data_IF_568532073522
#
_entry.id   IF_568532073522
#
_cell.length_a   1.000
_cell.length_b   1.000
_cell.length_c   1.000
_cell.angle_alpha   90.00
_cell.angle_beta   90.00
_cell.angle_gamma   90.00
#
_symmetry.space_group_name_H-M   'P 1'
#
loop_
_entity.id
_entity.type
_entity.pdbx_description
1 polymer ?
#
# COMPACT_ATOMS: atom_id res chain seq x y z
N UNK A 1 4.14 -1.18 16.26
CA UNK A 1 2.80 -1.59 16.73
C UNK A 1 1.93 -2.13 16.43
N UNK A 2 1.70 -3.86 16.43
CA UNK A 2 1.18 -5.05 16.17
C UNK A 2 0.10 -5.25 16.84
N UNK A 3 0.20 -5.22 18.13
CA UNK A 3 -0.90 -5.75 18.70
C UNK A 3 -2.43 -4.42 18.85
N UNK A 4 -2.25 -3.30 18.78
CA UNK A 4 -2.61 -2.13 17.93
C UNK A 4 -3.73 -2.74 17.32
N UNK A 5 -2.86 -2.89 15.97
CA UNK A 5 -3.26 -3.45 14.55
C UNK A 5 -4.40 -4.53 14.84
N UNK A 6 -3.63 -5.54 15.15
CA UNK A 6 -4.55 -7.04 15.40
C UNK A 6 -5.97 -6.44 16.13
N UNK A 7 -5.87 -5.51 17.25
CA UNK A 7 -7.26 -5.11 18.17
C UNK A 7 -7.99 -4.09 16.94
N UNK A 8 -7.44 -3.75 16.43
CA UNK A 8 -8.62 -2.67 15.25
C UNK A 8 -9.20 -3.94 14.28
N UNK A 9 -8.36 -5.32 13.88
CA UNK A 9 -9.03 -5.73 12.87
C UNK A 9 -10.19 -6.70 13.61
N UNK A 10 -9.77 -7.16 14.74
CA UNK A 10 -10.68 -8.35 15.85
C UNK A 10 -12.01 -7.14 15.75
N UNK A 11 -11.59 -5.69 15.76
CA UNK A 11 -12.94 -5.00 16.12
C UNK A 11 -13.97 -5.02 15.09
N UNK A 12 -13.15 -4.94 13.90
CA UNK A 12 -13.64 -4.66 12.60
C UNK A 12 -14.16 -5.58 12.07
N UNK A 13 -14.58 -7.11 12.45
CA UNK A 13 -14.65 -8.68 12.56
C UNK A 13 -14.03 -8.97 11.16
N UNK A 14 -12.02 -8.41 10.77
CA UNK A 14 -11.87 -9.18 9.70
C UNK A 14 -10.81 -10.37 10.33
N UNK A 15 -10.29 -10.01 11.69
CA UNK A 15 -9.55 -11.21 12.29
C UNK A 15 -10.55 -11.68 13.55
N UNK A 16 -10.07 -13.38 14.00
CA UNK A 16 -10.80 -13.98 14.65
C UNK A 16 -9.51 -14.30 15.44
N UNK A 17 -9.84 -13.82 17.16
CA UNK A 17 -8.85 -14.15 18.13
C UNK A 17 -9.16 -15.44 18.67
N UNK A 18 -8.33 -16.80 19.24
CA UNK A 18 -8.64 -17.72 19.50
C UNK A 18 -7.60 -17.63 20.76
N UNK A 19 -7.91 -17.99 22.15
CA UNK A 19 -7.04 -18.42 23.31
C UNK A 19 -7.20 -19.60 23.56
N UNK A 20 -5.75 -20.30 23.56
CA UNK A 20 -6.33 -21.85 23.81
C UNK A 20 -5.68 -22.14 25.76
N UNK A 21 -6.40 -22.46 26.64
CA UNK A 21 -5.98 -22.31 28.05
C UNK A 21 -5.82 -23.71 28.06
N UNK A 22 -3.95 -23.61 28.04
CA UNK A 22 -3.12 -24.80 27.94
C UNK A 22 -1.87 -24.49 28.64
N UNK A 23 -0.70 -24.85 28.94
CA UNK A 23 0.32 -24.48 29.27
C UNK A 23 1.10 -25.16 28.53
N UNK A 24 2.16 -24.18 27.90
CA UNK A 24 2.07 -22.68 28.16
C UNK A 24 0.82 -22.36 27.29
N UNK A 25 0.39 -20.84 27.60
CA UNK A 25 -1.16 -20.72 26.90
C UNK A 25 -0.81 -19.90 25.57
N UNK A 26 -1.31 -20.17 24.86
CA UNK A 26 -1.16 -20.30 23.27
C UNK A 26 -2.34 -19.09 22.43
N UNK A 27 -1.99 -18.17 21.92
CA UNK A 27 -2.87 -17.39 21.09
C UNK A 27 -3.20 -17.20 20.06
N UNK A 28 -3.94 -17.92 18.85
CA UNK A 28 -4.03 -17.61 17.54
C UNK A 28 -4.78 -16.79 17.15
N UNK A 29 -4.32 -16.03 15.58
CA UNK A 29 -5.40 -15.03 14.65
C UNK A 29 -5.13 -15.78 13.36
N UNK A 30 -6.55 -16.02 13.56
CA UNK A 30 -7.49 -16.20 12.01
C UNK A 30 -8.00 -15.23 11.46
N UNK A 31 -8.09 -15.11 10.64
CA UNK A 31 -8.98 -14.45 9.26
C UNK A 31 -10.19 -14.86 9.25
N UNK A 32 -11.39 -13.97 9.32
CA UNK A 32 -13.10 -14.47 9.97
C UNK A 32 -13.69 -14.94 7.98
N UNK A 33 -14.79 -15.72 8.14
CA UNK A 33 -15.31 -15.38 6.57
C UNK A 33 -15.86 -14.12 6.11
N UNK A 34 -16.02 -13.54 6.96
CA UNK A 34 -16.27 -12.01 6.34
C UNK A 34 -14.95 -11.03 5.94
N UNK A 35 -14.05 -11.40 6.56
CA UNK A 35 -12.89 -10.73 6.04
C UNK A 35 -11.93 -11.62 4.70
N UNK A 36 -12.73 -12.65 4.57
CA UNK A 36 -12.16 -13.43 3.57
C UNK A 36 -12.40 -12.80 2.38
N UNK A 37 -13.63 -12.32 2.11
CA UNK A 37 -14.49 -11.14 1.37
C UNK A 37 -13.32 -10.04 0.92
N UNK A 38 -12.56 -9.72 1.80
CA UNK A 38 -11.75 -9.03 1.31
C UNK A 38 -10.68 -9.09 0.35
N UNK A 39 -10.08 -10.59 0.51
CA UNK A 39 -9.18 -10.85 -0.31
C UNK A 39 -9.25 -10.13 -1.95
N UNK A 40 -10.54 -10.18 -2.72
CA UNK A 40 -10.69 -10.25 -4.00
C UNK A 40 -9.91 -8.40 -4.03
N UNK A 41 -10.23 -7.75 -3.51
CA UNK A 41 -9.76 -6.02 -3.20
C UNK A 41 -8.45 -6.27 -3.10
N UNK A 42 -7.65 -6.81 -2.48
CA UNK A 42 -6.56 -6.89 -2.20
C UNK A 42 -5.74 -7.11 -3.12
N UNK A 43 -5.81 -8.29 -3.58
CA UNK A 43 -5.34 -9.27 -4.81
C UNK A 43 -5.03 -7.72 -6.19
N UNK A 44 -6.14 -7.58 -6.17
CA UNK A 44 -6.68 -6.32 -7.42
C UNK A 44 -5.40 -5.01 -6.97
N UNK A 45 -5.09 -5.17 -6.07
CA UNK A 45 -4.32 -3.98 -5.47
C UNK A 45 -3.29 -4.50 -5.99
N UNK A 46 -2.62 -5.73 -5.46
CA UNK A 46 -1.14 -6.09 -5.81
C UNK A 46 -0.90 -6.22 -6.92
N UNK A 47 -2.03 -6.58 -8.18
CA UNK A 47 -1.74 -7.16 -9.21
C UNK A 47 -2.02 -5.87 -10.21
N UNK A 48 -2.26 -4.72 -9.36
CA UNK A 48 -2.18 -3.30 -9.91
C UNK A 48 -0.83 -2.65 -9.66
N UNK A 49 -0.09 -2.65 -8.28
CA UNK A 49 0.99 -2.66 -8.15
C UNK A 49 1.83 -3.27 -8.51
N UNK A 50 1.88 -4.35 -8.90
CA UNK A 50 2.55 -5.55 -9.35
C UNK A 50 2.80 -5.01 -11.26
N UNK A 51 2.12 -4.64 -11.57
CA UNK A 51 1.76 -3.80 -13.28
C UNK A 51 2.09 -2.28 -13.40
N UNK A 52 2.01 -1.75 -11.86
CA UNK A 52 2.69 -0.31 -11.62
C UNK A 52 4.53 0.04 -11.76
N UNK A 53 5.22 -1.08 -10.63
CA UNK A 53 5.89 -1.56 -10.77
C UNK A 53 7.44 -1.66 -12.54
N UNK A 54 6.18 -2.80 -13.34
CA UNK A 54 6.79 -2.87 -14.33
C UNK A 54 6.98 -1.82 -15.07
N UNK A 55 5.63 -0.95 -15.12
CA UNK A 55 5.47 0.44 -15.92
C UNK A 55 6.37 1.68 -15.42
N UNK A 56 6.76 1.57 -13.87
CA UNK A 56 8.25 2.41 -13.61
C UNK A 56 9.58 1.85 -13.95
N UNK A 57 9.59 0.75 -13.72
CA UNK A 57 10.96 0.38 -14.49
C UNK A 57 11.23 0.67 -16.30
N UNK A 58 10.07 0.32 -16.90
CA UNK A 58 10.21 0.94 -18.04
C UNK A 58 10.37 2.69 -18.35
N UNK A 59 9.88 3.11 -17.42
CA UNK A 59 10.16 4.80 -17.50
C UNK A 59 11.38 5.13 -17.21
N UNK A 60 11.77 4.34 -16.08
CA UNK A 60 13.24 4.81 -15.24
C UNK A 60 14.57 4.31 -16.26
N UNK A 61 14.39 3.45 -16.66
CA UNK A 61 15.19 2.82 -18.23
C UNK A 61 15.43 4.07 -19.28
N UNK A 62 14.38 5.05 -19.87
CA UNK A 62 14.33 5.80 -20.59
C UNK A 62 15.27 7.05 -20.43
N UNK A 63 14.78 7.64 -18.95
CA UNK A 63 15.88 8.55 -18.32
C UNK A 63 17.23 8.21 -18.36
N UNK A 64 17.78 7.19 -18.08
CA UNK A 64 19.85 7.20 -18.06
C UNK A 64 19.83 7.36 -19.72
N UNK A 65 18.99 7.67 -20.82
CA UNK A 65 19.59 8.00 -21.86
C UNK A 65 19.58 9.17 -22.33
N UNK A 66 18.94 10.11 -21.20
CA UNK A 66 18.47 11.35 -22.02
C UNK A 66 19.36 12.51 -21.25
N UNK A 67 20.25 12.29 -20.07
CA UNK A 67 20.52 12.98 -18.89
C UNK A 67 22.26 13.13 -18.90
N UNK A 68 23.09 13.00 -20.44
CA UNK A 68 24.35 13.25 -20.80
C UNK A 68 24.04 14.16 -22.17
N UNK A 69 23.59 15.34 -21.91
CA UNK A 69 23.62 16.62 -22.46
C UNK A 69 23.02 17.95 -21.16
N UNK A 70 24.92 18.59 -20.85
CA UNK A 70 25.06 19.92 -20.36
C UNK A 70 24.48 21.06 -20.14
N UNK A 71 24.49 22.06 -19.40
CA UNK A 71 23.86 22.39 -18.13
C UNK A 71 22.93 23.44 -17.56
N UNK A 72 22.58 23.47 -16.53
CA UNK A 72 22.17 24.52 -15.69
C UNK A 72 20.93 25.53 -15.76
N UNK A 73 20.43 25.93 -15.00
CA UNK A 73 19.88 26.98 -14.36
C UNK A 73 18.60 27.68 -15.29
N UNK A 74 17.29 27.11 -15.42
CA UNK A 74 15.89 28.23 -15.42
C UNK A 74 14.49 27.39 -15.36
N UNK A 75 14.10 27.39 -14.43
CA UNK A 75 12.67 26.99 -13.78
C UNK A 75 11.81 26.80 -15.05
N UNK A 76 11.05 26.11 -14.54
CA UNK A 76 10.08 25.37 -15.04
C UNK A 76 9.50 24.48 -14.60
N UNK A 77 8.29 24.20 -13.65
CA UNK A 77 7.56 22.76 -13.77
C UNK A 77 6.06 23.14 -14.08
N UNK A 78 5.17 22.85 -14.52
CA UNK A 78 3.90 22.71 -14.96
C UNK A 78 3.11 21.85 -15.26
N UNK A 79 2.71 20.79 -13.71
CA UNK A 79 1.33 20.06 -13.63
C UNK A 79 1.17 20.44 -12.07
N UNK A 80 0.33 20.29 -11.68
CA UNK A 80 -1.41 21.36 -12.77
C UNK A 80 -2.41 20.74 -11.52
N UNK A 81 -2.66 21.48 -10.08
CA UNK A 81 -3.66 21.44 -9.11
C UNK A 81 -4.34 22.85 -9.48
N UNK A 82 -5.03 23.51 -9.32
CA UNK A 82 -5.34 24.89 -9.05
C UNK A 82 -6.30 24.96 -8.12
N UNK A 83 -5.85 24.51 -7.00
CA UNK A 83 -6.47 25.22 -5.65
C UNK A 83 -6.32 26.53 -5.46
N UNK A 84 -7.46 27.53 -5.99
CA UNK A 84 -7.97 28.56 -5.95
C UNK A 84 -8.92 28.35 -4.90
N UNK A 85 -8.52 28.86 -3.45
CA UNK A 85 -9.39 29.73 -2.19
C UNK A 85 -9.29 30.68 -2.25
N UNK A 86 -10.54 31.69 -3.10
CA UNK A 86 -10.28 33.21 -2.55
C UNK A 86 -11.04 33.13 -1.74
N UNK A 87 -10.58 34.47 -1.18
CA UNK A 87 -11.68 35.28 0.32
C UNK A 87 -11.35 36.78 0.34
#
# INVERSE_FOLDING_TARGET
>A
MLTQQLKELEYHDFVHREVYAQIPSKVEYSITEYGQLMKPVLQTMSDWGAGHMKHMESCTAKKTKKEQTHPNFGKSIPWGDRVTRES
#
